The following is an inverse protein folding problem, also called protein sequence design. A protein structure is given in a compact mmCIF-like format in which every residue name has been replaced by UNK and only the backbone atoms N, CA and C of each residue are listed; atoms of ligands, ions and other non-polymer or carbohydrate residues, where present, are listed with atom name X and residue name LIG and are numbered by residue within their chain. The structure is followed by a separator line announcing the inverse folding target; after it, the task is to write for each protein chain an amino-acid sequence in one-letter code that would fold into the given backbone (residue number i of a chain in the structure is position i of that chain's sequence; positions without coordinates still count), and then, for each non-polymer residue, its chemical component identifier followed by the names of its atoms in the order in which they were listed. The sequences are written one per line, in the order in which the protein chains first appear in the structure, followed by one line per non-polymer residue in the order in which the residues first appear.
data_IF_803815776282
#
_entry.id   IF_803815776282
#
_cell.length_a   1.000
_cell.length_b   1.000
_cell.length_c   1.000
_cell.angle_alpha   90.00
_cell.angle_beta   90.00
_cell.angle_gamma   90.00
#
_symmetry.space_group_name_H-M   'P 1'
#
loop_
_entity.id
_entity.type
_entity.pdbx_description
1 polymer ?
#
# COMPACT_ATOMS: atom_id res chain seq x y z
N UNK A 1 3.79 -13.22 14.08
CA UNK A 1 3.33 -12.36 14.42
C UNK A 1 3.12 -10.68 14.14
N UNK A 2 2.78 -9.70 13.69
CA UNK A 2 3.40 -8.25 13.41
C UNK A 2 2.57 -7.55 14.54
N UNK A 3 3.59 -7.63 15.63
CA UNK A 3 3.28 -6.55 16.28
C UNK A 3 2.55 -5.13 16.62
N UNK A 4 3.15 -4.58 15.49
CA UNK A 4 2.81 -2.98 15.26
C UNK A 4 1.23 -3.22 14.65
N UNK A 5 0.95 -3.91 13.78
CA UNK A 5 -0.13 -4.30 13.31
C UNK A 5 -1.29 -4.48 14.45
N UNK A 6 -0.91 -5.64 15.21
CA UNK A 6 -1.77 -5.70 16.08
C UNK A 6 -1.66 -4.74 17.78
N UNK A 7 -0.87 -4.22 17.60
CA UNK A 7 -1.13 -2.70 18.65
C UNK A 7 -1.86 -1.78 17.99
N UNK A 8 -1.90 -1.59 16.74
CA UNK A 8 -2.39 -0.26 15.93
C UNK A 8 -4.43 -0.76 15.85
N UNK A 9 -4.49 -2.05 15.75
CA UNK A 9 -5.65 -2.78 16.04
C UNK A 9 -6.35 -2.72 17.12
N UNK A 10 -5.85 -2.93 18.47
CA UNK A 10 -5.81 -3.19 19.56
C UNK A 10 -6.30 -1.23 20.14
N UNK A 11 -5.90 0.33 19.37
CA UNK A 11 -6.32 0.83 18.97
C UNK A 11 -7.29 1.68 18.52
N UNK A 12 -8.11 0.78 17.63
CA UNK A 12 -8.98 0.72 16.87
C UNK A 12 -8.63 1.27 15.24
N UNK A 13 -7.52 1.40 14.91
CA UNK A 13 -6.86 1.61 13.69
C UNK A 13 -6.72 0.09 12.98
N UNK A 14 -7.17 0.41 11.43
CA UNK A 14 -7.08 -0.96 10.50
C UNK A 14 -5.75 -0.51 9.65
N UNK A 15 -4.78 -1.41 10.02
CA UNK A 15 -3.67 -1.47 9.93
C UNK A 15 -3.70 -2.19 8.16
N UNK A 16 -3.05 -1.43 7.33
CA UNK A 16 -3.27 -1.94 5.99
C UNK A 16 -1.55 -2.40 5.42
N UNK A 17 -1.31 -3.88 5.36
CA UNK A 17 0.34 -4.04 5.21
C UNK A 17 0.34 -4.48 3.57
N UNK A 18 1.39 -3.42 3.22
CA UNK A 18 1.75 -3.18 2.11
C UNK A 18 3.33 -3.66 1.70
N UNK A 19 3.75 -5.19 1.20
CA UNK A 19 4.47 -5.58 0.85
C UNK A 19 5.27 -4.82 -0.62
N UNK A 20 6.60 -4.26 -0.56
CA UNK A 20 7.14 -2.48 -1.43
C UNK A 20 7.69 -4.42 -2.41
N UNK A 21 8.20 -5.13 -2.64
CA UNK A 21 8.60 -6.10 -3.09
C UNK A 21 7.78 -6.98 -3.97
N UNK A 22 6.56 -7.06 -3.39
CA UNK A 22 5.59 -7.56 -4.35
C UNK A 22 5.13 -6.56 -5.64
N UNK A 23 5.53 -5.51 -5.95
CA UNK A 23 5.22 -4.51 -7.18
C UNK A 23 6.75 -4.73 -7.54
N UNK A 24 6.16 -4.96 -8.94
CA UNK A 24 4.72 -4.57 -9.89
C UNK A 24 3.79 -6.00 -10.30
N UNK A 25 4.58 -7.21 -9.64
CA UNK A 25 4.30 -8.32 -10.16
C UNK A 25 2.43 -8.79 -9.67
N UNK A 26 2.17 -8.40 -8.23
CA UNK A 26 1.28 -8.65 -7.57
C UNK A 26 0.42 -7.41 -6.66
N UNK A 27 1.11 -6.39 -7.34
CA UNK A 27 0.54 -5.03 -6.63
C UNK A 27 0.36 -3.95 -8.41
N UNK A 28 -1.30 -3.80 -7.93
CA UNK A 28 -1.54 -2.79 -8.65
C UNK A 28 -1.67 -1.43 -8.47
N UNK A 29 -1.53 -0.63 -9.12
CA UNK A 29 -1.01 0.51 -8.63
C UNK A 29 -1.79 1.46 -9.77
N UNK A 30 -2.58 2.18 -9.67
CA UNK A 30 -3.39 3.14 -10.49
C UNK A 30 -2.89 4.45 -9.89
N UNK A 31 -2.53 5.82 -10.68
CA UNK A 31 -3.01 6.91 -10.34
C UNK A 31 -3.68 7.83 -11.19
N UNK A 32 -4.92 9.28 -11.14
CA UNK A 32 -5.29 9.66 -11.58
C UNK A 32 -5.76 11.13 -11.33
N UNK A 33 -6.09 12.03 -12.15
CA UNK A 33 -6.48 13.25 -12.26
C UNK A 33 -7.86 13.38 -11.73
N UNK A 34 -8.28 13.99 -10.55
CA UNK A 34 -9.90 14.16 -10.11
C UNK A 34 -9.52 15.44 -10.16
N UNK A 35 -11.19 16.11 -9.03
CA UNK A 35 -11.78 17.38 -9.29
C UNK A 35 -10.59 17.67 -7.75
N UNK A 36 -10.54 16.95 -7.34
CA UNK A 36 -10.09 17.09 -5.72
C UNK A 36 -8.39 17.23 -5.91
N UNK A 37 -7.73 16.88 -7.04
CA UNK A 37 -6.21 16.73 -7.98
C UNK A 37 -5.93 15.62 -7.65
N UNK A 38 -4.56 14.93 -8.09
CA UNK A 38 -3.88 13.77 -8.06
C UNK A 38 -4.67 12.81 -6.62
N UNK A 39 -5.13 11.38 -7.56
CA UNK A 39 -5.45 10.41 -6.76
C UNK A 39 -5.15 9.08 -6.87
N UNK A 40 -4.67 8.12 -5.95
CA UNK A 40 -4.17 7.32 -6.05
C UNK A 40 -4.73 5.68 -5.48
N UNK A 41 -4.86 4.68 -5.97
CA UNK A 41 -5.09 3.70 -5.66
C UNK A 41 -4.51 2.41 -5.46
N UNK A 42 -4.31 1.29 -4.26
CA UNK A 42 -3.31 0.43 -4.56
C UNK A 42 -4.47 -0.47 -4.29
N UNK A 43 -3.92 -2.06 -5.57
CA UNK A 43 -4.98 -2.91 -4.89
C UNK A 43 -3.52 -4.43 -4.62
N UNK A 44 -4.13 -4.62 -3.83
CA UNK A 44 -2.97 -5.94 -3.03
C UNK A 44 -4.01 -7.27 -2.30
N UNK A 45 -3.61 -8.11 -2.88
CA UNK A 45 -4.02 -9.25 -1.65
C UNK A 45 -6.11 -8.83 -1.91
N UNK A 46 -6.61 -8.57 -3.27
CA UNK A 46 -8.08 -8.43 -2.67
C UNK A 46 -8.49 -7.79 -1.72
N UNK A 47 -7.68 -6.84 -1.54
CA UNK A 47 -7.92 -5.22 -0.85
C UNK A 47 -7.78 -4.42 -2.07
N UNK A 48 -8.60 -3.42 -1.59
CA UNK A 48 -8.28 -2.09 -2.08
C UNK A 48 -8.34 -0.74 -1.16
N UNK A 49 -7.25 0.53 -0.87
CA UNK A 49 -7.14 1.59 -0.67
C UNK A 49 -7.03 2.61 -1.86
N UNK A 50 -7.84 3.83 -1.30
CA UNK A 50 -7.20 5.08 -1.64
C UNK A 50 -6.05 5.84 -0.96
N UNK A 51 -5.20 6.19 -1.33
CA UNK A 51 -4.42 7.71 -0.54
C UNK A 51 -5.52 8.36 0.75
N UNK A 52 -6.81 8.91 0.31
CA UNK A 52 -7.61 9.75 0.96
C UNK A 52 -7.75 8.48 2.09
N UNK A 53 -7.52 7.07 1.87
CA UNK A 53 -8.20 6.27 3.01
C UNK A 53 -6.47 5.97 4.15
N UNK A 54 -5.65 6.88 3.82
CA UNK A 54 -3.93 6.70 4.36
C UNK A 54 -4.28 7.53 5.39
N UNK A 55 -4.40 7.43 6.61
CA UNK A 55 -3.82 8.32 7.67
C UNK A 55 -2.85 8.62 8.23
N UNK A 56 -1.74 7.69 7.92
CA UNK A 56 -0.53 7.58 8.35
C UNK A 56 0.36 6.85 7.72
N UNK A 57 1.49 6.33 7.37
CA UNK A 57 2.52 5.83 6.71
C UNK A 57 3.75 4.83 7.75
N UNK A 58 3.52 3.66 7.76
CA UNK A 58 5.21 3.36 8.43
C UNK A 58 5.99 2.80 7.66
N UNK A 59 7.41 3.34 7.27
CA UNK A 59 8.38 2.87 6.24
C UNK A 59 9.45 1.86 6.80
N UNK A 60 8.56 0.63 7.39
CA UNK A 60 9.53 -0.33 8.00
C UNK A 60 10.44 -0.70 6.90
N UNK A 61 10.39 -1.16 5.61
CA UNK A 61 11.48 -1.37 4.76
C UNK A 61 10.72 -1.21 3.44
N UNK A 62 11.67 -0.43 2.63
CA UNK A 62 11.35 0.14 1.51
C UNK A 62 12.46 -1.40 0.58
N UNK A 63 11.98 -2.17 -0.29
CA UNK A 63 12.80 -2.93 -1.67
C UNK A 63 12.87 -2.20 -2.49
N UNK A 64 13.75 -2.40 -3.54
CA UNK A 64 13.73 -2.17 -5.13
C UNK A 64 12.72 -3.43 -5.28
N UNK A 65 12.08 -3.00 -6.28
CA UNK A 65 11.53 -3.88 -7.44
C UNK A 65 11.53 -4.65 -8.47
N UNK A 66 11.26 -5.91 -8.05
CA UNK A 66 11.40 -6.99 -9.20
C UNK A 66 11.25 -6.55 -10.79
N UNK A 67 11.37 -5.55 -10.95
CA UNK A 67 10.99 -5.08 -12.71
C UNK A 67 11.77 -6.34 -13.49
N UNK A 68 11.22 -7.45 -14.40
CA UNK A 68 11.75 -7.85 -15.64
C UNK A 68 12.59 -7.09 -15.83
N UNK A 69 13.77 -7.68 -16.78
CA UNK A 69 15.34 -7.52 -17.31
C UNK A 69 14.41 -6.56 -18.85
N UNK A 70 13.45 -7.10 -19.23
CA UNK A 70 12.75 -7.06 -20.49
C UNK A 70 11.69 -6.13 -20.51
N UNK A 71 11.64 -5.08 -19.61
CA UNK A 71 10.79 -3.86 -19.17
C UNK A 71 11.68 -2.58 -19.81
#
# INVERSE_FOLDING_TARGET
MDRVAEALSKRGAKPFRFDTDQFPSKVQLAAGITSEGLSYQLDYNGNSIKTEDVQGVWMRRLWHPQVSPDL
#
